data_IF_293546229053
#
_entry.id   IF_293546229053
#
_cell.length_a   1.000
_cell.length_b   1.000
_cell.length_c   1.000
_cell.angle_alpha   90.00
_cell.angle_beta   90.00
_cell.angle_gamma   90.00
#
_symmetry.space_group_name_H-M   'P 1'
#
loop_
_entity.id
_entity.type
_entity.pdbx_description
1 polymer ?
#
# COMPACT_ATOMS: atom_id res chain seq x y z
N UNK A 1 12.15 21.55 -1.56
CA UNK A 1 12.16 20.00 -0.73
C UNK A 1 11.52 18.67 -2.07
N UNK A 2 12.46 17.65 -1.17
CA UNK A 2 12.74 16.59 -1.60
C UNK A 2 11.36 15.61 -1.69
N UNK A 3 10.97 14.89 -2.40
CA UNK A 3 9.96 14.15 -2.05
C UNK A 3 9.65 12.88 -1.07
N UNK A 4 11.23 12.83 -0.58
CA UNK A 4 11.21 12.13 0.91
C UNK A 4 10.82 12.99 2.39
N UNK A 5 11.36 14.33 2.32
CA UNK A 5 11.31 15.08 3.23
C UNK A 5 9.88 15.67 3.42
N UNK A 6 9.10 15.92 2.51
CA UNK A 6 7.30 15.81 1.95
C UNK A 6 7.24 14.35 2.27
N UNK A 7 6.91 13.39 2.19
CA UNK A 7 6.54 12.33 2.96
C UNK A 7 6.88 12.23 3.95
N UNK A 8 7.99 12.87 5.06
CA UNK A 8 8.17 12.96 6.43
C UNK A 8 7.24 13.95 6.75
N UNK A 9 6.89 14.91 6.33
CA UNK A 9 6.37 16.04 6.89
C UNK A 9 4.70 16.02 7.01
N UNK A 10 4.17 14.96 6.02
CA UNK A 10 2.85 15.03 5.87
C UNK A 10 2.87 13.34 6.29
N UNK A 11 3.49 12.64 7.01
CA UNK A 11 3.11 11.39 7.38
C UNK A 11 2.31 11.28 8.64
N UNK A 12 2.12 12.43 9.39
CA UNK A 12 1.59 12.85 10.49
C UNK A 12 -0.24 12.95 10.38
N UNK A 13 -0.36 13.65 9.45
CA UNK A 13 -1.35 14.70 8.62
C UNK A 13 -2.29 13.29 7.94
N UNK A 14 -1.58 12.60 7.33
CA UNK A 14 -1.83 11.56 6.37
C UNK A 14 -2.95 10.13 7.33
N UNK A 15 -1.81 10.20 8.11
CA UNK A 15 -2.53 9.26 9.35
C UNK A 15 -3.38 9.31 9.83
N UNK A 16 -3.52 10.69 10.56
CA UNK A 16 -4.40 11.65 10.76
C UNK A 16 -6.20 11.54 10.33
N UNK A 17 -5.63 11.94 9.01
CA UNK A 17 -6.72 11.60 8.00
C UNK A 17 -7.09 10.44 7.84
N UNK A 18 -6.20 9.42 7.12
CA UNK A 18 -6.71 7.91 6.91
C UNK A 18 -7.06 6.93 8.29
N UNK A 19 -7.05 7.64 9.58
CA UNK A 19 -7.53 7.20 11.08
C UNK A 19 -8.93 7.50 11.11
N UNK A 20 -10.04 8.87 10.53
CA UNK A 20 -11.07 9.01 10.13
C UNK A 20 -11.96 8.21 9.41
N UNK A 21 -11.31 7.50 8.55
CA UNK A 21 -12.05 6.60 7.20
C UNK A 21 -12.50 5.09 7.91
N UNK A 22 -13.42 4.31 6.94
CA UNK A 22 -13.68 3.21 7.31
C UNK A 22 -12.54 2.26 8.16
N UNK A 23 -12.51 1.61 9.12
CA UNK A 23 -11.12 0.93 9.76
C UNK A 23 -11.66 -0.49 9.61
N UNK A 24 -10.80 -1.21 9.43
CA UNK A 24 -10.96 -2.44 9.21
C UNK A 24 -9.20 -3.23 9.92
N UNK A 25 -9.72 -4.64 10.25
CA UNK A 25 -8.69 -5.35 10.46
C UNK A 25 -7.78 -5.44 9.57
N UNK A 26 -6.21 -4.74 9.65
CA UNK A 26 -5.38 -4.86 8.28
C UNK A 26 -4.29 -6.30 8.32
N UNK A 27 -3.61 -6.79 7.18
CA UNK A 27 -2.33 -7.68 7.86
C UNK A 27 -1.19 -6.27 7.93
N UNK A 28 -1.21 -5.40 7.36
CA UNK A 28 0.12 -4.62 7.58
C UNK A 28 1.21 -4.92 6.96
N UNK A 29 1.42 -5.79 6.29
CA UNK A 29 2.69 -6.43 5.45
C UNK A 29 1.88 -7.17 4.40
N UNK A 30 0.67 -6.97 3.68
CA UNK A 30 -0.28 -7.84 2.81
C UNK A 30 0.42 -8.04 1.36
N UNK A 31 1.70 -8.86 1.09
CA UNK A 31 2.81 -9.04 -0.32
C UNK A 31 2.53 -10.36 -0.63
N UNK A 32 2.54 -10.63 -2.20
CA UNK A 32 3.05 -11.74 -2.61
C UNK A 32 3.90 -12.73 -1.80
N UNK A 33 4.67 -12.27 -1.46
CA UNK A 33 5.31 -13.67 -0.48
C UNK A 33 5.08 -13.93 0.78
N UNK A 34 4.46 -13.18 1.35
CA UNK A 34 3.07 -13.74 2.47
C UNK A 34 2.43 -15.04 1.85
N UNK A 35 2.68 -15.23 0.88
CA UNK A 35 0.81 -15.74 0.94
C UNK A 35 0.92 -17.34 -0.09
N UNK A 36 0.68 -18.00 0.45
CA UNK A 36 0.84 -19.32 0.06
C UNK A 36 -0.72 -19.49 -0.93
N UNK A 37 -0.66 -19.96 -1.97
CA UNK A 37 -2.17 -20.83 -3.04
C UNK A 37 -2.19 -22.23 -3.23
N UNK A 38 -3.01 -22.81 -2.81
CA UNK A 38 -3.13 -24.16 -3.14
C UNK A 38 -2.83 -24.71 -4.69
N UNK A 39 -2.73 -25.64 -4.73
CA UNK A 39 -2.43 -26.09 -6.34
C UNK A 39 -3.55 -26.08 -6.96
N UNK A 40 -5.01 -25.70 -6.61
CA UNK A 40 -5.79 -25.74 -7.43
C UNK A 40 -6.12 -24.38 -8.33
N UNK A 41 -5.23 -23.08 -7.59
CA UNK A 41 -5.22 -21.90 -8.29
C UNK A 41 -6.92 -20.95 -7.37
N UNK A 42 -7.12 -21.89 -6.33
CA UNK A 42 -8.55 -20.98 -6.14
C UNK A 42 -8.20 -20.58 -5.43
N UNK A 43 -9.31 -18.82 -5.00
CA UNK A 43 -9.04 -18.13 -4.00
C UNK A 43 -9.37 -18.85 -2.08
N UNK A 44 -10.10 -20.23 -2.28
CA UNK A 44 -10.38 -20.69 -0.72
C UNK A 44 -9.19 -21.92 -0.63
N UNK A 45 -8.23 -21.27 -1.64
CA UNK A 45 -6.42 -21.66 -1.43
C UNK A 45 -5.97 -21.07 -1.04
N UNK A 46 -6.36 -19.43 -0.82
CA UNK A 46 -5.08 -18.45 -0.69
C UNK A 46 -4.64 -18.27 1.13
N UNK A 47 -3.93 -18.73 1.56
CA UNK A 47 -3.46 -18.07 3.46
C UNK A 47 -2.55 -17.63 2.90
N UNK A 48 -2.97 -15.97 3.88
CA UNK A 48 -1.86 -15.27 4.35
C UNK A 48 -1.01 -15.54 5.60
N UNK A 49 0.07 -15.27 5.52
CA UNK A 49 1.25 -15.87 7.18
C UNK A 49 1.91 -14.31 7.27
N UNK A 50 2.55 -14.53 8.39
CA UNK A 50 3.15 -13.14 8.83
C UNK A 50 2.60 -11.91 8.99
N UNK A 51 1.35 -12.08 10.07
CA UNK A 51 0.13 -11.22 10.72
C UNK A 51 0.85 -10.50 11.56
N UNK A 52 2.94 -10.45 12.12
CA UNK A 52 3.25 -9.70 12.43
C UNK A 52 2.87 -7.99 12.67
N UNK A 53 2.44 -7.58 11.56
CA UNK A 53 2.44 -6.15 11.71
C UNK A 53 0.52 -5.97 11.82
N UNK A 54 -0.11 -6.75 12.15
CA UNK A 54 -1.84 -6.50 11.56
C UNK A 54 -2.10 -5.35 12.87
N UNK A 55 -2.92 -4.53 12.51
CA UNK A 55 -3.57 -3.36 13.60
C UNK A 55 -4.57 -3.20 12.89
N UNK A 56 -5.63 -2.30 13.36
CA UNK A 56 -6.78 -1.61 13.02
C UNK A 56 -6.16 -0.65 12.00
N UNK A 57 -6.62 -0.62 10.85
CA UNK A 57 -6.29 0.75 10.46
C UNK A 57 -7.39 1.07 8.56
N UNK A 58 -6.93 1.87 8.01
CA UNK A 58 -8.33 2.13 6.69
C UNK A 58 -8.02 0.73 5.81
N UNK A 59 -9.03 0.83 5.55
CA UNK A 59 -9.65 -0.33 4.26
C UNK A 59 -8.16 -0.43 3.36
N UNK A 60 -7.86 0.93 3.37
CA UNK A 60 -7.29 1.18 1.92
C UNK A 60 -5.69 0.29 1.94
N UNK A 61 -5.00 0.54 3.42
CA UNK A 61 -3.50 0.16 3.26
C UNK A 61 -3.30 -1.04 2.64
N UNK A 62 -3.90 -2.40 2.87
CA UNK A 62 -3.53 -3.52 2.59
C UNK A 62 -3.66 -3.45 1.08
N UNK A 63 -4.32 -3.08 0.58
CA UNK A 63 -4.13 -3.02 -1.23
C UNK A 63 -3.77 -2.49 -1.82
N UNK A 64 -3.55 -1.28 -1.45
CA UNK A 64 -2.36 -0.08 -1.24
C UNK A 64 -0.67 -0.85 -1.46
N UNK A 65 -0.52 -1.72 -0.43
CA UNK A 65 0.84 -1.76 0.10
C UNK A 65 0.81 -3.43 -0.74
N UNK A 66 -0.33 -3.86 -1.03
CA UNK A 66 0.08 -5.44 -2.14
C UNK A 66 -0.17 -4.61 -3.45
N UNK A 67 -0.27 -3.51 -3.78
CA UNK A 67 0.14 -3.27 -5.32
C UNK A 67 1.49 -2.47 -5.60
N UNK A 68 1.63 -1.73 -4.53
CA UNK A 68 3.60 -0.95 -4.38
C UNK A 68 4.53 -2.46 -4.19
N UNK A 69 4.24 -3.66 -3.20
CA UNK A 69 5.01 -4.53 -3.13
C UNK A 69 5.13 -5.79 -3.92
N UNK A 70 4.39 -5.67 -4.55
CA UNK A 70 4.07 -7.28 -5.40
C UNK A 70 4.01 -6.98 -6.81
N UNK A 71 3.34 -5.93 -7.37
CA UNK A 71 3.01 -5.51 -8.98
C UNK A 71 4.19 -5.09 -9.71
N UNK A 72 4.73 -5.39 -10.72
CA UNK A 72 5.24 -4.57 -11.56
C UNK A 72 4.49 -3.62 -12.34
N UNK A 73 6.02 -2.62 -12.37
CA UNK A 73 5.03 -0.94 -12.68
C UNK A 73 3.98 -1.40 -14.17
N UNK A 74 4.44 -2.15 -14.79
CA UNK A 74 3.64 -2.14 -16.19
C UNK A 74 2.33 -2.95 -15.83
N UNK A 75 2.34 -4.00 -15.03
CA UNK A 75 1.42 -4.93 -14.78
C UNK A 75 0.14 -4.07 -13.82
N UNK A 76 1.06 -3.11 -13.03
CA UNK A 76 -0.15 -2.13 -12.10
C UNK A 76 -0.72 -1.48 -12.70
N UNK A 77 -0.15 -0.52 -13.58
CA UNK A 77 -0.86 -0.26 -14.60
C UNK A 77 -2.27 -0.46 -15.61
N UNK A 78 -1.99 -1.73 -15.99
CA UNK A 78 -2.56 -2.75 -16.44
C UNK A 78 -3.92 -2.91 -15.53
N UNK A 79 -3.78 -3.42 -14.19
CA UNK A 79 -4.61 -3.92 -13.85
C UNK A 79 -5.11 -3.60 -12.27
N UNK A 80 -4.51 -2.03 -12.06
CA UNK A 80 -4.82 -1.37 -10.78
C UNK A 80 -6.27 -0.62 -10.78
N UNK A 81 -6.95 -0.08 -11.45
CA UNK A 81 -8.21 0.45 -11.61
C UNK A 81 -9.03 -0.98 -11.30
N UNK A 82 -8.62 -2.14 -12.23
CA UNK A 82 -9.83 -3.06 -11.92
C UNK A 82 -9.65 -3.69 -10.27
N UNK A 83 -8.67 -4.18 -9.99
CA UNK A 83 -8.46 -4.25 -8.75
C UNK A 83 -8.89 -3.86 -7.68
N UNK A 84 -8.74 -2.37 -7.60
CA UNK A 84 -9.56 -1.43 -6.80
C UNK A 84 -10.77 -1.55 -6.82
N UNK A 85 -11.43 -1.30 -7.84
CA UNK A 85 -13.12 -1.75 -8.05
C UNK A 85 -13.58 -3.06 -7.29
N UNK A 86 -13.00 -4.46 -7.91
CA UNK A 86 -13.29 -5.26 -6.90
C UNK A 86 -12.81 -5.54 -5.51
N UNK A 87 -11.87 -4.85 -4.91
CA UNK A 87 -11.95 -4.84 -3.85
C UNK A 87 -12.52 -3.51 -3.03
N UNK A 88 -13.15 -2.61 -3.56
CA UNK A 88 -14.39 -1.46 -2.91
C UNK A 88 -15.12 -1.98 -2.95
N UNK A 89 -15.96 -2.99 -4.09
CA UNK A 89 -17.27 -3.26 -4.86
C UNK A 89 -17.38 -4.60 -3.31
N UNK A 90 -15.95 -5.43 -2.79
CA UNK A 90 -16.29 -6.03 -1.82
C UNK A 90 -16.16 -5.68 -0.49
N UNK A 91 -15.92 -4.64 0.05
CA UNK A 91 -15.81 -3.86 1.13
C UNK A 91 -17.58 -3.52 1.73
N UNK A 92 -18.41 -2.92 0.26
CA UNK A 92 -19.67 -2.67 0.46
C UNK A 92 -20.34 -3.85 0.84
N UNK A 93 -19.96 -4.77 0.04
CA UNK A 93 -20.94 -6.02 0.27
C UNK A 93 -20.83 -6.69 1.53
N UNK A 94 -19.69 -6.77 2.19
CA UNK A 94 -19.45 -6.74 3.87
C UNK A 94 -19.62 -5.37 4.83
N UNK A 95 -20.57 -4.91 4.27
CA UNK A 95 -21.22 -3.94 4.90
C UNK A 95 -20.68 -2.26 5.31
N UNK A 96 -19.44 -1.95 4.75
CA UNK A 96 -18.82 -0.60 4.89
C UNK A 96 -19.81 0.06 4.25
N UNK A 97 -20.03 1.41 4.62
CA UNK A 97 -21.72 2.61 4.00
C UNK A 97 -21.11 3.91 3.84
N UNK A 98 -20.85 4.63 3.37
CA UNK A 98 -20.39 5.80 3.45
C UNK A 98 -19.46 6.38 2.44
N UNK A 99 -18.96 5.34 2.07
CA UNK A 99 -17.59 4.97 1.67
C UNK A 99 -17.80 4.92 0.15
N UNK A 100 -17.61 6.19 -0.93
CA UNK A 100 -17.84 5.80 -2.30
C UNK A 100 -16.42 5.39 -2.64
N UNK A 101 -15.96 5.41 -4.09
CA UNK A 101 -15.11 4.99 -4.78
C UNK A 101 -14.15 6.06 -4.99
N UNK A 102 -14.42 7.41 -5.12
CA UNK A 102 -13.24 8.63 -5.21
C UNK A 102 -12.41 8.67 -3.94
N UNK A 103 -13.52 8.78 -2.78
CA UNK A 103 -13.09 8.74 -1.07
C UNK A 103 -12.07 7.41 -1.06
N UNK A 104 -12.13 6.27 -1.48
CA UNK A 104 -11.58 4.99 -1.47
C UNK A 104 -10.12 5.41 -2.50
N UNK A 105 -10.54 5.55 -3.09
CA UNK A 105 -9.01 6.13 -4.25
C UNK A 105 -7.92 7.15 -4.01
N UNK A 106 -9.00 7.89 -3.24
CA UNK A 106 -7.56 8.89 -2.62
C UNK A 106 -7.21 8.83 -1.39
N UNK A 107 -7.78 7.65 -0.54
CA UNK A 107 -7.49 7.12 0.76
C UNK A 107 -6.26 5.86 0.02
N UNK A 108 -6.67 4.91 -0.74
CA UNK A 108 -5.33 4.35 -1.68
C UNK A 108 -4.62 5.28 -1.73
N UNK A 109 -3.99 6.22 -2.76
CA UNK A 109 -2.98 7.18 -2.96
C UNK A 109 -2.76 7.79 -1.95
N UNK A 110 -3.43 8.29 -0.36
CA UNK A 110 -2.34 8.29 0.46
C UNK A 110 -1.85 7.36 1.17
N UNK A 111 -2.86 6.23 0.96
CA UNK A 111 -1.74 4.83 2.13
C UNK A 111 -0.17 4.99 1.20
N UNK A 112 -0.04 5.23 0.23
CA UNK A 112 1.53 5.12 -0.24
C UNK A 112 2.44 5.55 1.02
N UNK A 113 1.53 7.32 0.85
CA UNK A 113 2.60 7.98 2.66
C UNK A 113 2.82 7.26 3.57
N UNK A 114 1.83 6.13 4.29
CA UNK A 114 1.51 5.73 5.37
C UNK A 114 2.23 4.93 5.29
N UNK A 115 2.56 3.92 3.95
CA UNK A 115 3.58 3.01 4.74
C UNK A 115 5.23 3.54 4.08
N UNK A 116 5.59 4.37 4.17
CA UNK A 116 6.59 5.23 3.32
C UNK A 116 7.66 4.88 4.46
N UNK A 117 7.16 5.15 5.45
CA UNK A 117 8.21 4.77 7.07
C UNK A 117 8.61 3.37 6.90
N UNK A 118 7.99 2.46 6.62
CA UNK A 118 8.75 1.00 6.45
C UNK A 118 9.91 0.77 5.20
N UNK A 119 9.65 1.74 4.38
CA UNK A 119 10.71 1.77 3.70
C UNK A 119 12.20 2.72 4.19
N UNK A 120 12.06 3.43 5.18
CA UNK A 120 12.68 4.46 5.61
C UNK A 120 13.71 3.04 7.00
N UNK A 121 12.37 2.40 7.41
CA UNK A 121 13.02 1.58 8.38
C UNK A 121 13.96 0.21 7.42
N UNK A 122 13.45 -0.32 6.44
CA UNK A 122 14.16 -0.96 5.60
C UNK A 122 15.25 -0.86 5.19
N UNK A 123 15.65 -0.20 4.85
CA UNK A 123 16.94 1.12 4.29
C UNK A 123 18.01 1.00 5.59
N UNK A 124 17.48 1.29 6.71
CA UNK A 124 18.31 2.13 8.26
C UNK A 124 18.58 0.10 8.77
N UNK A 125 17.78 -0.60 8.43
CA UNK A 125 18.52 -2.22 9.24
C UNK A 125 18.94 -3.06 8.02
N UNK A 126 18.87 -3.06 6.40
CA UNK A 126 18.88 -4.29 5.64
C UNK A 126 20.87 -4.29 5.74
N UNK A 127 21.19 -5.27 5.70
CA UNK A 127 22.71 -5.49 5.49
C UNK A 127 22.80 -4.98 3.94
N UNK A 128 23.35 -4.12 3.91
CA UNK A 128 23.92 -3.42 2.68
C UNK A 128 25.33 -4.24 2.00
N UNK A 129 25.77 -4.70 2.84
CA UNK A 129 26.76 -5.69 2.26
C UNK A 129 26.25 -7.11 1.69
N UNK A 130 25.15 -7.67 2.08
CA UNK A 130 24.62 -8.56 0.77
C UNK A 130 23.79 -8.25 -0.73
N UNK A 131 24.39 -8.75 -1.29
CA UNK A 131 24.01 -8.38 -2.58
C UNK A 131 22.61 -8.86 -3.14
N UNK A 132 21.87 -9.71 -2.52
CA UNK A 132 20.44 -10.17 -2.35
C UNK A 132 19.91 -9.34 -1.84
N UNK A 133 20.15 -8.54 -0.27
CA UNK A 133 19.04 -7.52 0.05
C UNK A 133 19.40 -6.24 -0.99
N UNK A 134 20.57 -6.05 -1.10
CA UNK A 134 20.76 -4.49 -2.48
C UNK A 134 19.52 -4.81 -3.48
N UNK A 135 19.93 -5.76 -3.89
CA UNK A 135 18.85 -6.22 -5.12
C UNK A 135 17.14 -6.01 -4.93
N UNK A 136 17.17 -6.56 -3.80
CA UNK A 136 15.55 -6.73 -3.06
C UNK A 136 14.99 -5.15 -2.80
N UNK A 137 15.62 -4.26 -1.85
CA UNK A 137 15.63 -2.51 -1.67
C UNK A 137 15.68 -2.24 -3.33
N UNK A 138 16.73 -1.91 -4.34
CA UNK A 138 16.76 -1.65 -5.48
C UNK A 138 15.17 -1.79 -6.08
N UNK A 139 14.87 -3.29 -6.15
CA UNK A 139 13.68 -3.41 -6.89
C UNK A 139 12.40 -2.83 -6.72
N UNK A 140 12.66 -2.79 -4.85
CA UNK A 140 11.07 -2.44 -4.47
C UNK A 140 11.31 -0.83 -4.59
N UNK A 141 12.42 -0.19 -4.34
CA UNK A 141 12.36 1.47 -4.46
C UNK A 141 11.93 1.91 -5.97
N UNK A 142 12.41 1.17 -6.85
CA UNK A 142 11.81 1.55 -8.59
C UNK A 142 10.30 1.12 -8.86
N UNK A 143 9.95 0.01 -7.90
CA UNK A 143 8.08 0.05 -7.98
C UNK A 143 7.90 0.97 -7.23
N UNK A 144 8.15 1.73 -5.78
CA UNK A 144 7.29 2.57 -5.12
C UNK A 144 7.58 4.22 -6.01
N UNK A 145 8.80 4.40 -6.63
CA UNK A 145 9.19 5.51 -7.09
C UNK A 145 8.32 5.65 -8.40
N UNK A 146 8.35 4.32 -9.14
CA UNK A 146 6.85 4.63 -10.74
C UNK A 146 5.13 4.36 -10.06
N UNK A 147 5.11 4.47 -8.67
CA UNK A 147 3.54 4.29 -8.39
C UNK A 147 3.48 5.63 -7.88
N UNK A 148 4.65 6.63 -7.33
CA UNK A 148 4.62 7.73 -6.85
C UNK A 148 4.73 8.81 -7.61
N UNK A 149 5.14 8.46 -8.85
CA UNK A 149 5.26 9.14 -9.91
C UNK A 149 4.01 9.42 -11.17
N UNK A 150 3.11 7.92 -11.04
CA UNK A 150 2.26 7.83 -11.46
C UNK A 150 0.93 8.28 -11.16
N UNK A 151 0.74 8.08 -9.40
CA UNK A 151 0.03 9.22 -8.91
C UNK A 151 0.15 10.35 -8.91
N UNK A 152 1.28 11.08 -9.30
CA UNK A 152 1.12 12.32 -8.73
C UNK A 152 1.27 12.99 -7.19
N UNK A 153 1.82 11.85 -6.34
CA UNK A 153 1.48 11.90 -4.94
C UNK A 153 2.20 12.95 -4.64
N UNK A 154 3.74 13.34 -5.06
CA UNK A 154 4.13 15.14 -4.82
C UNK A 154 2.61 15.77 -4.45
N UNK A 155 2.46 16.13 -5.67
CA UNK A 155 0.99 17.16 -6.29
C UNK A 155 0.11 16.53 -5.02
N UNK A 156 -0.10 15.60 -4.87
CA UNK A 156 -1.09 15.50 -3.73
C UNK A 156 -1.14 15.69 -2.61
N UNK A 157 0.09 15.49 -2.14
CA UNK A 157 0.15 16.00 -0.48
C UNK A 157 0.75 17.22 -0.55
N UNK A 158 1.31 18.04 -1.55
CA UNK A 158 1.64 19.41 -1.44
C UNK A 158 0.60 20.02 -1.19
N UNK A 159 -0.89 19.65 -0.93
CA UNK A 159 -2.03 20.14 -0.95
C UNK A 159 -2.33 20.08 0.86
N UNK A 160 -3.76 20.84 1.06
CA UNK A 160 -3.93 19.89 2.44
C UNK A 160 -4.45 18.85 2.78
N UNK A 161 -4.51 17.97 3.56
CA UNK A 161 -4.94 16.59 3.47
C UNK A 161 -6.41 17.28 4.23
N UNK A 162 -7.43 16.73 4.32
CA UNK A 162 -9.14 17.28 4.38
C UNK A 162 -9.47 15.83 3.84
#
# INVERSE_FOLDING_TARGET
MSIGELLCDRLSDVVNDLSLRPQTLIHGDYRYDNMFFNSAGDIAGLTAIDWQCFKRSCSAYDVSYFVAASLQADQRRELELRLLNEYHNKLLDLGVSGYDFDRFYRDYQLSFVYFAELWVLSGAYLDMTDPRGVAYLSASMERFDSILADHDIENLISQPIT
#
